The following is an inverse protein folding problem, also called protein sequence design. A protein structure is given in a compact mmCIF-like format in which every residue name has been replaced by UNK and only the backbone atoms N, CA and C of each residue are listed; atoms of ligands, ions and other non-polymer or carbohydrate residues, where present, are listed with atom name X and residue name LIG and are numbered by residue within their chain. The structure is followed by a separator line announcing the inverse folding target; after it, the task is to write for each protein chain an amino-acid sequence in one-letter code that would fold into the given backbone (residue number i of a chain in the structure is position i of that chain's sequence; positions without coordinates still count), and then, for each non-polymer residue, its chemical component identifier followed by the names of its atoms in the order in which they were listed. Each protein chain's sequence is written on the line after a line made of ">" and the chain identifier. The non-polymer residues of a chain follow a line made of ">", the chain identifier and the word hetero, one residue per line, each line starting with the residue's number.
data_IF_326753419103
#
_entry.id   IF_326753419103
#
_cell.length_a   1.000
_cell.length_b   1.000
_cell.length_c   1.000
_cell.angle_alpha   90.00
_cell.angle_beta   90.00
_cell.angle_gamma   90.00
#
_symmetry.space_group_name_H-M   'P 1'
#
loop_
_entity.id
_entity.type
_entity.pdbx_description
1 polymer ?
#
# COMPACT_ATOMS: atom_id res chain seq x y z
N UNK A 1 22.13 97.87 19.12
CA UNK A 1 22.05 97.61 20.90
C UNK A 1 22.21 95.80 20.58
N UNK A 2 23.20 95.17 21.21
CA UNK A 2 23.80 95.04 22.13
C UNK A 2 23.21 94.22 22.86
N UNK A 3 23.31 92.61 23.15
CA UNK A 3 24.68 91.94 23.52
C UNK A 3 24.75 90.92 24.05
N UNK A 4 25.87 89.85 24.02
CA UNK A 4 26.07 88.84 25.18
C UNK A 4 25.32 87.53 25.75
N UNK A 5 25.99 86.65 25.48
CA UNK A 5 27.17 86.19 26.00
C UNK A 5 27.01 85.04 26.91
N UNK A 6 27.74 84.13 27.16
CA UNK A 6 27.99 82.77 28.24
C UNK A 6 27.04 82.45 28.61
N UNK A 7 27.49 81.23 28.44
CA UNK A 7 28.12 79.92 29.18
C UNK A 7 27.84 79.38 30.95
N UNK A 8 27.43 78.22 30.92
CA UNK A 8 28.01 77.50 31.95
C UNK A 8 27.53 76.12 31.72
N UNK A 9 28.60 75.47 32.19
CA UNK A 9 28.84 73.90 32.93
C UNK A 9 27.42 73.63 33.73
N UNK A 10 27.24 72.56 33.75
CA UNK A 10 27.81 70.77 33.44
C UNK A 10 27.46 69.60 34.93
N UNK A 11 26.43 69.17 34.69
CA UNK A 11 26.27 68.06 35.31
C UNK A 11 25.96 66.42 34.69
N UNK A 12 26.39 65.92 35.04
CA UNK A 12 26.77 64.42 34.62
C UNK A 12 25.62 63.65 34.35
N UNK A 13 25.65 62.75 33.43
CA UNK A 13 24.41 62.12 32.82
C UNK A 13 25.30 60.38 32.20
N UNK A 14 25.59 59.68 33.20
CA UNK A 14 26.19 58.46 32.99
C UNK A 14 25.13 57.61 32.02
N UNK A 15 25.89 57.85 30.79
CA UNK A 15 25.22 57.24 29.61
C UNK A 15 26.25 55.98 29.10
N UNK A 16 25.86 54.58 29.79
CA UNK A 16 25.79 53.32 29.98
C UNK A 16 26.27 52.39 28.15
N UNK A 17 27.10 51.86 27.48
CA UNK A 17 26.95 51.28 26.61
C UNK A 17 25.78 50.36 26.21
N UNK A 18 25.52 49.93 25.31
CA UNK A 18 24.12 48.94 25.44
C UNK A 18 24.99 47.87 25.06
N UNK A 19 25.46 46.92 26.31
CA UNK A 19 25.36 45.47 25.92
C UNK A 19 24.64 44.86 24.69
N UNK A 20 24.95 44.31 24.05
CA UNK A 20 24.27 43.56 22.11
C UNK A 20 24.40 42.00 23.28
N UNK A 21 22.97 42.13 24.18
CA UNK A 21 22.26 40.58 24.50
C UNK A 21 22.54 40.08 23.09
N UNK A 22 23.52 38.75 23.03
CA UNK A 22 23.23 37.45 22.40
C UNK A 22 21.88 36.88 23.08
N UNK A 23 20.83 37.17 22.40
CA UNK A 23 19.69 36.82 23.03
C UNK A 23 19.43 35.73 21.60
N UNK A 24 18.88 34.67 22.09
CA UNK A 24 18.79 33.43 20.45
C UNK A 24 17.83 33.40 19.87
N UNK A 25 18.30 33.82 18.71
CA UNK A 25 16.93 33.42 17.61
C UNK A 25 16.47 31.95 17.92
N UNK A 26 15.72 31.46 18.37
CA UNK A 26 14.84 30.38 17.75
C UNK A 26 14.10 30.89 16.84
N UNK A 27 15.22 30.22 15.64
CA UNK A 27 14.16 30.06 14.22
C UNK A 27 12.88 28.88 14.70
N UNK A 28 11.25 29.82 15.02
CA UNK A 28 10.64 28.83 15.05
C UNK A 28 9.93 29.11 13.57
N UNK A 29 10.61 27.97 12.49
CA UNK A 29 10.04 27.49 11.21
C UNK A 29 8.49 27.32 11.97
N UNK A 30 7.29 27.88 11.13
CA UNK A 30 6.49 27.86 11.36
C UNK A 30 5.79 26.28 10.85
N UNK A 31 5.56 25.51 11.55
CA UNK A 31 5.18 23.99 10.99
C UNK A 31 3.67 23.58 10.57
N UNK A 32 3.06 25.15 10.00
CA UNK A 32 2.09 24.86 10.13
C UNK A 32 1.73 25.01 8.34
N UNK A 33 2.70 25.18 7.65
CA UNK A 33 2.48 25.20 6.13
C UNK A 33 2.81 23.79 5.33
N UNK A 34 3.50 23.19 5.80
CA UNK A 34 3.28 21.34 5.13
C UNK A 34 2.16 21.12 4.89
N UNK A 35 1.03 20.72 5.73
CA UNK A 35 0.28 20.37 5.55
C UNK A 35 -1.19 20.70 4.52
N UNK A 36 -0.75 21.55 3.83
CA UNK A 36 -1.75 21.88 2.94
C UNK A 36 -1.10 21.82 1.65
N UNK A 37 -0.33 20.62 1.24
CA UNK A 37 -0.05 20.33 0.11
C UNK A 37 0.42 18.79 -0.12
N UNK A 38 -0.55 18.49 0.84
CA UNK A 38 -0.71 16.92 0.46
C UNK A 38 -1.93 16.48 -0.02
N UNK A 39 -3.22 17.79 -0.33
CA UNK A 39 -4.33 17.11 -0.70
C UNK A 39 -4.64 16.81 -2.42
N UNK A 40 -3.31 16.72 -2.96
CA UNK A 40 -3.53 16.75 -4.69
C UNK A 40 -3.67 14.88 -4.93
N UNK A 41 -3.20 14.06 -4.36
CA UNK A 41 -3.76 12.97 -4.30
C UNK A 41 -4.88 12.60 -3.29
N UNK A 42 -5.12 13.09 -2.63
CA UNK A 42 -6.22 12.98 -1.49
C UNK A 42 -7.76 13.85 -1.78
N UNK A 43 -7.57 14.96 -2.97
CA UNK A 43 -8.56 15.71 -2.97
C UNK A 43 -9.40 15.84 -4.08
N UNK A 44 -10.59 15.13 -4.28
CA UNK A 44 -11.99 16.05 -4.43
C UNK A 44 -13.39 16.13 -3.93
N UNK A 45 -13.43 17.15 -3.54
CA UNK A 45 -14.80 17.77 -2.68
C UNK A 45 -15.74 17.36 -1.78
N UNK A 46 -15.64 17.68 -1.18
CA UNK A 46 -17.13 18.13 -0.27
C UNK A 46 -17.74 19.07 -1.00
N UNK A 47 -19.11 18.49 -1.50
CA UNK A 47 -20.94 19.36 -1.26
C UNK A 47 -21.50 18.80 -1.75
N UNK A 48 -22.55 18.26 -1.14
CA UNK A 48 -23.84 18.45 -1.15
C UNK A 48 -24.79 17.47 0.01
N UNK A 49 -25.12 18.49 0.54
CA UNK A 49 -26.17 17.83 1.81
C UNK A 49 -27.54 17.64 0.88
N UNK A 50 -28.34 16.96 0.68
CA UNK A 50 -29.77 17.28 0.65
C UNK A 50 -30.35 16.00 1.09
N UNK A 51 -31.37 16.45 2.56
CA UNK A 51 -32.00 15.33 3.03
C UNK A 51 -33.35 14.71 2.00
N UNK A 52 -33.74 13.72 2.34
CA UNK A 52 -35.53 13.37 2.40
C UNK A 52 -36.19 12.20 2.23
N UNK A 53 -36.83 11.81 3.26
CA UNK A 53 -37.81 10.83 3.13
C UNK A 53 -37.24 9.01 3.29
N UNK A 54 -37.66 8.21 3.82
CA UNK A 54 -39.05 8.25 4.41
C UNK A 54 -39.87 7.07 3.96
N UNK A 55 -40.17 6.27 5.07
CA UNK A 55 -41.23 5.14 4.89
C UNK A 55 -41.41 4.31 3.83
N UNK A 56 -41.51 2.72 3.62
CA UNK A 56 -42.00 2.00 5.19
C UNK A 56 -42.44 0.61 4.10
N UNK A 57 -42.97 -0.30 4.84
CA UNK A 57 -43.81 -1.53 4.84
C UNK A 57 -43.34 -2.90 4.24
N UNK A 58 -43.78 -3.84 4.71
CA UNK A 58 -43.73 -4.90 5.51
C UNK A 58 -44.02 -6.54 5.68
N UNK A 59 -43.99 -7.11 6.40
CA UNK A 59 -44.96 -8.54 6.73
C UNK A 59 -43.37 -9.71 6.41
N UNK A 60 -43.39 -10.82 7.65
CA UNK A 60 -44.61 -11.63 7.80
C UNK A 60 -43.45 -12.89 7.40
N UNK A 61 -44.24 -14.25 8.46
CA UNK A 61 -44.02 -14.55 9.47
C UNK A 61 -42.87 -15.75 9.43
N UNK A 62 -42.66 -16.53 10.64
CA UNK A 62 -42.05 -17.82 11.10
C UNK A 62 -43.18 -18.99 10.43
N UNK A 63 -42.76 -20.83 11.10
CA UNK A 63 -42.18 -21.25 11.89
C UNK A 63 -41.62 -21.95 12.02
N UNK A 64 -41.23 -22.54 13.23
CA UNK A 64 -40.84 -23.81 14.00
C UNK A 64 -40.36 -25.20 13.17
N UNK A 65 -39.24 -25.81 13.66
CA UNK A 65 -38.98 -26.64 14.93
C UNK A 65 -38.80 -27.84 14.49
N UNK A 66 -37.88 -28.84 15.14
CA UNK A 66 -37.83 -30.22 15.42
C UNK A 66 -36.70 -31.09 15.01
N UNK A 67 -36.29 -31.93 15.64
CA UNK A 67 -35.95 -33.06 15.65
C UNK A 67 -34.54 -33.56 15.22
N UNK A 68 -33.43 -33.42 16.03
CA UNK A 68 -33.11 -35.13 16.63
C UNK A 68 -32.70 -36.07 15.24
N UNK A 69 -31.61 -36.46 15.43
CA UNK A 69 -31.35 -37.78 15.38
C UNK A 69 -29.74 -38.01 14.90
N UNK A 70 -29.11 -38.56 16.44
CA UNK A 70 -27.86 -39.18 15.58
C UNK A 70 -28.22 -40.61 14.84
N UNK A 71 -27.40 -41.18 14.39
CA UNK A 71 -26.51 -42.67 14.37
C UNK A 71 -25.82 -42.56 13.33
N UNK A 72 -24.81 -43.24 13.84
CA UNK A 72 -24.68 -45.26 12.82
C UNK A 72 -23.38 -44.78 12.01
N UNK A 73 -21.85 -44.80 12.02
CA UNK A 73 -21.04 -45.34 11.67
C UNK A 73 -21.63 -46.97 11.13
N UNK A 74 -21.29 -46.64 9.42
CA UNK A 74 -20.68 -48.03 9.12
C UNK A 74 -19.65 -47.89 8.20
N UNK A 75 -18.51 -48.81 7.98
CA UNK A 75 -17.31 -48.97 6.92
C UNK A 75 -18.25 -49.74 6.19
N UNK A 76 -18.10 -50.04 4.97
CA UNK A 76 -18.31 -50.61 4.22
C UNK A 76 -16.73 -51.01 2.86
N UNK A 77 -15.53 -51.50 2.81
CA UNK A 77 -14.91 -51.59 2.06
C UNK A 77 -15.86 -52.23 1.01
N UNK A 78 -15.44 -52.38 -0.26
CA UNK A 78 -15.83 -52.92 -1.40
C UNK A 78 -14.56 -52.85 -2.24
N UNK A 79 -14.43 -53.91 -3.10
CA UNK A 79 -13.42 -53.96 -3.79
C UNK A 79 -13.03 -52.92 -5.28
N UNK A 80 -12.28 -52.62 -5.76
CA UNK A 80 -11.47 -51.89 -6.77
C UNK A 80 -12.13 -53.01 -8.08
N UNK A 81 -12.72 -52.30 -8.67
CA UNK A 81 -13.04 -52.42 -9.83
C UNK A 81 -12.29 -51.39 -10.96
N UNK A 82 -11.05 -52.31 -11.79
CA UNK A 82 -10.57 -51.49 -12.72
C UNK A 82 -11.02 -51.28 -14.16
N UNK A 83 -12.01 -50.66 -14.32
CA UNK A 83 -12.49 -50.51 -15.97
C UNK A 83 -11.55 -49.56 -16.34
N UNK A 84 -10.96 -50.59 -17.50
CA UNK A 84 -10.08 -49.98 -18.17
C UNK A 84 -10.80 -49.60 -19.55
N UNK A 85 -12.04 -48.60 -19.58
CA UNK A 85 -12.38 -48.06 -20.27
C UNK A 85 -12.65 -46.71 -20.31
N UNK A 86 -11.77 -45.59 -19.83
CA UNK A 86 -12.30 -43.93 -20.16
C UNK A 86 -11.20 -43.51 -21.26
N UNK A 87 -11.46 -43.58 -22.02
CA UNK A 87 -9.96 -42.09 -23.12
C UNK A 87 -10.85 -41.42 -23.31
N UNK A 88 -11.01 -40.05 -22.04
CA UNK A 88 -11.68 -39.10 -22.54
C UNK A 88 -10.75 -38.22 -22.90
N UNK A 89 -10.96 -37.23 -24.18
CA UNK A 89 -10.38 -36.82 -25.43
C UNK A 89 -9.12 -35.96 -24.56
N UNK A 90 -8.08 -36.36 -24.31
CA UNK A 90 -7.36 -35.02 -24.79
C UNK A 90 -7.37 -34.08 -25.24
N UNK A 91 -8.03 -33.05 -24.95
CA UNK A 91 -8.35 -31.74 -24.96
C UNK A 91 -6.55 -30.85 -24.71
N UNK A 92 -6.02 -31.01 -25.76
CA UNK A 92 -4.96 -30.48 -25.37
C UNK A 92 -4.74 -28.67 -25.63
N UNK A 93 -5.02 -28.00 -24.39
CA UNK A 93 -4.94 -26.75 -24.00
C UNK A 93 -4.14 -26.19 -24.31
N UNK A 94 -3.56 -26.17 -25.74
CA UNK A 94 -2.65 -25.20 -25.89
C UNK A 94 -2.55 -24.23 -25.13
N UNK A 95 -1.53 -23.33 -24.48
CA UNK A 95 -1.50 -22.33 -23.92
C UNK A 95 -1.24 -21.10 -23.79
N UNK A 96 -2.80 -20.34 -24.61
CA UNK A 96 -2.61 -18.86 -24.71
C UNK A 96 -3.03 -18.56 -23.30
N UNK A 97 -1.84 -18.00 -22.98
CA UNK A 97 -1.88 -16.86 -21.84
C UNK A 97 -3.29 -15.95 -22.17
N UNK A 98 -4.48 -16.26 -21.55
CA UNK A 98 -5.54 -15.50 -21.92
C UNK A 98 -5.86 -14.11 -20.89
N UNK A 99 -5.54 -13.23 -21.59
CA UNK A 99 -5.57 -11.93 -20.20
C UNK A 99 -6.89 -12.04 -20.16
N UNK A 100 -7.46 -11.85 -18.97
CA UNK A 100 -8.64 -11.83 -18.28
C UNK A 100 -9.22 -10.74 -18.78
N UNK A 101 -10.62 -10.05 -18.78
CA UNK A 101 -11.22 -8.82 -18.95
C UNK A 101 -10.60 -7.98 -17.42
N UNK A 102 -10.90 -8.38 -16.53
CA UNK A 102 -10.76 -7.21 -15.10
C UNK A 102 -9.11 -7.11 -14.98
N UNK A 103 -8.04 -7.66 -15.84
CA UNK A 103 -6.84 -7.03 -15.97
C UNK A 103 -6.84 -5.90 -17.56
N UNK A 104 -8.08 -6.35 -18.95
CA UNK A 104 -8.20 -5.44 -18.99
C UNK A 104 -8.16 -3.76 -18.62
N UNK A 105 -9.22 -4.14 -18.08
CA UNK A 105 -10.31 -2.99 -17.04
C UNK A 105 -9.00 -2.16 -16.23
N UNK A 106 -8.23 -2.96 -15.54
CA UNK A 106 -7.12 -2.56 -14.65
C UNK A 106 -6.06 -1.82 -15.41
N UNK A 107 -5.87 -2.07 -16.46
CA UNK A 107 -5.05 -0.85 -17.79
C UNK A 107 -5.64 -0.33 -17.98
N UNK A 108 -6.93 -0.17 -18.73
CA UNK A 108 -7.62 1.28 -19.06
C UNK A 108 -7.98 1.78 -18.14
N UNK A 109 -8.59 1.54 -16.74
CA UNK A 109 -8.33 2.81 -15.54
C UNK A 109 -7.21 3.25 -15.65
N UNK A 110 -5.74 2.54 -15.59
CA UNK A 110 -4.87 2.78 -15.23
C UNK A 110 -4.51 4.05 -16.00
N UNK A 111 -4.52 3.81 -17.66
CA UNK A 111 -4.44 4.60 -18.67
C UNK A 111 -5.06 5.97 -18.33
N UNK A 112 -6.73 5.92 -18.44
CA UNK A 112 -6.96 6.91 -17.53
C UNK A 112 -6.57 7.58 -16.99
N UNK A 113 -6.57 7.21 -15.57
CA UNK A 113 -5.88 7.61 -14.32
C UNK A 113 -4.50 8.38 -14.52
N UNK A 114 -3.60 7.89 -15.37
CA UNK A 114 -1.92 8.43 -15.17
C UNK A 114 -2.42 9.80 -16.20
N UNK A 115 -3.16 9.92 -17.43
CA UNK A 115 -3.70 10.98 -17.95
C UNK A 115 -4.40 12.10 -17.48
N UNK A 116 -5.47 10.96 -16.26
CA UNK A 116 -5.87 12.23 -15.66
C UNK A 116 -4.74 13.38 -14.60
N UNK A 117 -3.42 12.31 -14.15
CA UNK A 117 -2.54 13.18 -13.50
C UNK A 117 -1.91 14.05 -14.15
N UNK A 118 -1.29 13.78 -15.45
CA UNK A 118 -0.41 14.36 -16.64
C UNK A 118 -1.33 15.74 -17.02
N UNK A 119 -3.26 15.59 -16.36
CA UNK A 119 -3.75 17.06 -17.32
C UNK A 119 -4.34 17.11 -15.50
N UNK A 120 -3.62 17.05 -14.53
CA UNK A 120 -4.65 17.82 -13.01
C UNK A 120 -5.99 17.59 -13.28
N UNK A 121 -6.28 16.90 -13.44
CA UNK A 121 -7.66 16.39 -13.81
C UNK A 121 -8.76 16.53 -12.66
N UNK A 122 -9.98 17.27 -11.96
CA UNK A 122 -10.10 16.75 -10.66
C UNK A 122 -10.98 15.31 -10.57
N UNK A 123 -11.42 14.44 -12.11
CA UNK A 123 -12.08 12.98 -11.66
C UNK A 123 -10.99 12.16 -11.24
N UNK A 124 -9.26 12.65 -10.91
CA UNK A 124 -8.30 11.81 -10.97
C UNK A 124 -8.65 10.32 -9.91
N UNK A 125 -9.19 11.37 -8.51
CA UNK A 125 -10.03 10.84 -7.26
C UNK A 125 -10.77 9.50 -7.71
N UNK A 126 -11.78 9.14 -8.85
CA UNK A 126 -12.76 8.56 -8.90
C UNK A 126 -11.86 7.43 -9.39
N UNK A 127 -11.01 7.63 -10.50
CA UNK A 127 -10.09 6.41 -11.28
C UNK A 127 -8.92 5.52 -10.14
N UNK A 128 -8.56 6.84 -9.59
CA UNK A 128 -7.96 6.39 -7.99
C UNK A 128 -8.47 5.00 -7.72
N UNK A 129 -9.04 4.91 -6.95
CA UNK A 129 -10.03 4.42 -6.52
C UNK A 129 -10.74 3.11 -6.91
N UNK A 130 -10.66 3.29 -8.40
CA UNK A 130 -11.23 2.09 -9.27
C UNK A 130 -9.73 1.05 -9.71
N UNK A 131 -8.54 1.31 -9.10
CA UNK A 131 -7.07 0.49 -9.84
C UNK A 131 -7.04 -0.47 -9.46
N UNK A 132 -7.21 -0.88 -7.98
CA UNK A 132 -6.79 -1.77 -7.47
C UNK A 132 -8.43 -3.18 -7.33
N UNK A 133 -9.20 -2.66 -7.27
CA UNK A 133 -10.56 -3.49 -7.20
C UNK A 133 -10.39 -4.98 -8.29
N UNK A 134 -10.16 -3.81 -9.66
CA UNK A 134 -10.15 -5.12 -11.11
C UNK A 134 -8.94 -5.59 -10.59
N UNK A 135 -8.06 -5.65 -10.47
CA UNK A 135 -6.49 -6.40 -9.70
C UNK A 135 -7.07 -7.64 -9.08
N UNK A 136 -8.07 -7.42 -8.04
CA UNK A 136 -8.50 -8.24 -6.99
C UNK A 136 -8.80 -9.29 -7.83
N UNK A 137 -9.62 -9.17 -8.66
CA UNK A 137 -10.55 -9.22 -9.50
C UNK A 137 -9.70 -10.23 -10.29
N UNK A 138 -9.08 -9.62 -11.00
CA UNK A 138 -8.07 -10.91 -12.16
C UNK A 138 -7.62 -12.01 -10.94
N UNK A 139 -6.67 -11.75 -9.80
CA UNK A 139 -6.47 -12.34 -9.13
C UNK A 139 -7.33 -13.66 -9.11
N UNK A 140 -8.62 -13.19 -8.57
CA UNK A 140 -9.57 -13.90 -7.79
C UNK A 140 -9.96 -14.88 -9.43
N UNK A 141 -9.94 -14.37 -10.27
CA UNK A 141 -10.34 -15.16 -11.32
C UNK A 141 -9.32 -16.47 -11.97
N UNK A 142 -8.12 -15.87 -11.81
CA UNK A 142 -6.99 -16.54 -12.27
C UNK A 142 -7.14 -17.61 -11.27
N UNK A 143 -6.95 -17.80 -10.31
CA UNK A 143 -6.74 -18.53 -9.31
C UNK A 143 -8.09 -19.26 -8.48
N UNK A 144 -9.63 -19.32 -9.91
CA UNK A 144 -10.64 -19.87 -9.36
C UNK A 144 -9.91 -21.51 -9.17
N UNK A 145 -11.04 -22.09 -8.52
CA UNK A 145 -11.26 -23.34 -7.70
C UNK A 145 -9.44 -23.45 -7.01
N UNK A 146 -8.69 -22.90 -6.61
CA UNK A 146 -7.45 -23.02 -5.89
C UNK A 146 -7.52 -21.99 -4.29
N UNK A 147 -7.95 -22.60 -3.54
CA UNK A 147 -8.34 -21.46 -2.12
C UNK A 147 -6.93 -22.24 -1.38
N UNK A 148 -5.92 -21.71 -1.59
CA UNK A 148 -4.57 -21.46 -1.12
C UNK A 148 -4.41 -20.41 -0.21
N UNK A 149 -3.93 -20.53 1.38
CA UNK A 149 -3.45 -19.36 1.55
C UNK A 149 -2.63 -18.49 0.75
N UNK A 150 -1.77 -18.43 0.24
CA UNK A 150 -1.13 -17.43 -0.51
C UNK A 150 -2.44 -16.52 -1.50
N UNK A 151 -3.51 -17.18 -1.97
CA UNK A 151 -3.86 -16.41 -2.76
C UNK A 151 -5.02 -15.35 -2.07
N UNK A 152 -5.06 -16.02 -0.76
CA UNK A 152 -6.55 -15.26 0.58
C UNK A 152 -5.56 -14.52 0.76
N UNK A 153 -4.39 -14.33 1.24
CA UNK A 153 -3.44 -13.41 1.87
C UNK A 153 -2.88 -12.11 0.90
N UNK A 154 -2.70 -12.55 -0.43
CA UNK A 154 -2.50 -11.66 -1.36
C UNK A 154 -3.60 -10.67 -1.62
N UNK A 155 -4.89 -11.39 -1.66
CA UNK A 155 -5.87 -10.55 -1.74
C UNK A 155 -6.69 -9.74 -0.46
N UNK A 156 -6.27 -10.21 0.73
CA UNK A 156 -6.29 -9.10 2.31
C UNK A 156 -5.47 -8.22 1.64
N UNK A 157 -4.00 -8.46 1.31
CA UNK A 157 -3.02 -7.33 0.82
C UNK A 157 -3.31 -6.21 -0.05
N UNK A 158 -4.26 -6.75 -0.94
CA UNK A 158 -4.39 -5.88 -1.70
C UNK A 158 -6.00 -4.96 -1.52
N UNK A 159 -6.50 -5.78 -0.79
CA UNK A 159 -7.82 -4.85 0.14
C UNK A 159 -7.48 -4.34 1.36
N UNK A 160 -6.29 -4.14 1.39
CA UNK A 160 -5.92 -3.23 2.86
C UNK A 160 -4.99 -2.10 2.26
N UNK A 161 -4.20 -2.31 1.01
CA UNK A 161 -3.56 -1.25 0.09
C UNK A 161 -4.66 -0.17 -0.47
N UNK A 162 -6.17 -0.93 -1.42
CA UNK A 162 -6.73 0.07 -1.50
C UNK A 162 -7.53 0.37 -0.73
N UNK A 163 -7.67 0.09 0.64
CA UNK A 163 -8.25 1.02 1.86
C UNK A 163 -7.20 2.13 2.19
N UNK A 164 -6.19 1.79 1.72
CA UNK A 164 -5.40 2.68 2.56
C UNK A 164 -4.98 3.50 1.43
N UNK A 165 -5.39 3.69 -0.04
CA UNK A 165 -5.91 4.75 -0.91
C UNK A 165 -7.25 5.60 -0.64
N UNK A 166 -7.68 4.49 -0.29
CA UNK A 166 -9.19 5.29 -0.45
C UNK A 166 -9.96 5.85 0.82
N UNK A 167 -9.91 5.29 2.24
CA UNK A 167 -10.31 5.75 3.16
C UNK A 167 -9.57 7.29 3.70
N UNK A 168 -8.33 7.33 3.41
CA UNK A 168 -7.44 9.03 4.02
C UNK A 168 -8.93 9.74 3.35
N UNK A 169 -9.04 9.69 1.92
CA UNK A 169 -9.88 10.62 1.94
C UNK A 169 -10.90 10.96 2.55
N UNK A 170 -11.61 10.30 3.08
CA UNK A 170 -12.90 10.62 3.75
C UNK A 170 -12.39 11.48 5.26
N UNK A 171 -11.02 11.29 5.99
CA UNK A 171 -10.86 11.81 7.13
C UNK A 171 -10.40 13.31 6.80
N UNK A 172 -10.14 13.95 8.45
CA UNK A 172 -9.61 15.06 8.59
C UNK A 172 -8.45 14.78 8.44
N UNK A 173 -7.71 15.92 7.51
CA UNK A 173 -6.08 16.19 7.35
C UNK A 173 -5.03 15.45 8.23
N UNK A 174 -5.56 15.68 9.91
CA UNK A 174 -3.91 15.04 10.85
C UNK A 174 -4.52 14.15 10.73
N UNK A 175 -5.38 13.24 10.38
CA UNK A 175 -5.70 11.58 10.35
C UNK A 175 -4.90 10.90 8.91
N UNK A 176 -5.11 11.19 8.00
CA UNK A 176 -5.09 11.13 6.38
C UNK A 176 -4.11 10.22 6.35
N UNK A 177 -2.86 10.85 6.63
CA UNK A 177 -1.42 10.45 6.78
C UNK A 177 -1.02 9.03 7.50
N UNK A 178 -1.67 9.20 8.81
CA UNK A 178 -1.43 8.07 10.27
C UNK A 178 -2.53 6.77 9.34
N UNK A 179 -3.37 7.16 8.86
CA UNK A 179 -4.72 6.37 8.16
C UNK A 179 -4.12 5.42 7.21
N UNK A 180 -3.19 6.25 6.01
CA UNK A 180 -2.74 5.42 4.77
C UNK A 180 -1.87 4.51 5.38
N UNK A 181 -0.87 5.13 6.29
CA UNK A 181 0.57 4.15 7.03
C UNK A 181 -0.11 3.21 7.16
N UNK A 182 -1.29 3.09 8.62
CA UNK A 182 -1.76 2.02 9.51
C UNK A 182 -1.85 1.12 8.23
N UNK A 183 -2.85 0.98 7.20
CA UNK A 183 -4.16 0.67 6.11
C UNK A 183 -2.47 -0.42 5.64
N UNK A 184 -1.90 0.86 4.99
CA UNK A 184 -1.14 0.00 3.93
C UNK A 184 -0.14 -1.30 4.68
N UNK A 185 0.85 -0.54 5.79
CA UNK A 185 1.00 -1.60 7.06
C UNK A 185 0.15 -2.84 7.39
N UNK A 186 -0.78 -2.91 7.18
CA UNK A 186 -2.09 -4.30 7.38
C UNK A 186 -1.59 -4.97 5.32
N UNK A 187 -1.73 -4.23 4.76
CA UNK A 187 -1.65 -4.60 3.52
C UNK A 187 -0.33 -5.25 3.31
N UNK A 188 0.86 -4.81 4.13
CA UNK A 188 2.20 -5.32 4.11
C UNK A 188 1.77 -6.48 4.77
N UNK A 189 1.66 -7.25 5.98
CA UNK A 189 1.68 -8.10 6.60
C UNK A 189 0.83 -9.41 6.15
N UNK A 190 -0.33 -8.56 5.47
CA UNK A 190 -1.05 -9.65 4.46
C UNK A 190 0.10 -10.12 3.49
N UNK A 191 0.69 -9.50 2.79
CA UNK A 191 1.89 -9.84 1.92
C UNK A 191 2.98 -11.08 2.51
N UNK A 192 3.25 -10.59 3.60
CA UNK A 192 4.23 -11.03 4.41
C UNK A 192 3.75 -12.72 4.77
N UNK A 193 2.32 -12.35 5.09
CA UNK A 193 1.66 -13.60 5.71
C UNK A 193 1.68 -14.70 4.15
N UNK A 194 1.25 -14.27 3.46
CA UNK A 194 1.36 -14.82 2.43
C UNK A 194 2.50 -15.68 1.18
N UNK A 195 3.56 -14.63 1.71
CA UNK A 195 4.82 -15.31 1.36
C UNK A 195 5.80 -15.95 2.05
N UNK A 196 5.53 -15.73 3.57
CA UNK A 196 6.06 -16.72 4.61
C UNK A 196 6.05 -18.21 4.56
N UNK A 197 5.11 -18.93 4.06
CA UNK A 197 5.68 -20.53 3.85
C UNK A 197 6.77 -20.58 2.97
N UNK A 198 7.14 -19.41 1.91
CA UNK A 198 7.73 -19.64 1.21
C UNK A 198 9.56 -19.51 1.70
N UNK A 199 9.27 -18.87 2.88
CA UNK A 199 11.03 -18.49 3.09
C UNK A 199 12.24 -18.79 3.42
N UNK A 200 11.91 -20.29 3.32
CA UNK A 200 13.33 -21.02 3.06
C UNK A 200 14.10 -20.88 1.95
N UNK A 201 13.10 -20.15 0.41
CA UNK A 201 13.49 -20.38 -0.91
C UNK A 201 13.77 -18.61 -1.28
N UNK A 202 14.11 -18.18 0.22
CA UNK A 202 14.34 -16.33 -0.45
C UNK A 202 15.20 -16.54 -0.18
N UNK A 203 15.90 -15.03 -0.71
CA UNK A 203 17.42 -15.24 -0.50
C UNK A 203 17.66 -14.91 1.07
N UNK A 204 16.88 -14.59 2.37
CA UNK A 204 17.17 -14.74 3.38
C UNK A 204 17.54 -15.97 3.98
N UNK A 205 17.12 -16.97 3.86
CA UNK A 205 17.45 -18.27 3.72
C UNK A 205 18.85 -19.02 3.17
N UNK A 206 18.82 -18.94 1.54
CA UNK A 206 19.45 -18.98 0.62
C UNK A 206 20.83 -18.03 0.35
N UNK A 207 20.51 -16.93 0.46
CA UNK A 207 21.68 -16.36 0.32
C UNK A 207 22.06 -14.99 1.11
N UNK A 208 22.03 -15.42 2.72
CA UNK A 208 21.77 -13.99 3.55
C UNK A 208 22.62 -12.82 3.33
N UNK A 209 23.95 -13.04 2.44
CA UNK A 209 24.30 -12.08 2.53
C UNK A 209 23.69 -11.15 1.35
N UNK A 210 23.05 -11.34 0.09
CA UNK A 210 22.02 -10.28 -0.36
C UNK A 210 21.16 -9.69 0.40
N UNK A 211 21.00 -9.70 2.15
CA UNK A 211 19.96 -8.41 2.24
C UNK A 211 20.73 -7.43 2.64
N UNK A 212 22.19 -7.57 2.70
CA UNK A 212 22.66 -5.86 3.01
C UNK A 212 22.33 -5.02 1.91
N UNK A 213 21.76 -4.86 1.04
CA UNK A 213 21.46 -3.90 -0.10
C UNK A 213 19.94 -3.88 0.01
N UNK A 214 18.99 -4.67 0.99
CA UNK A 214 17.75 -4.69 1.32
C UNK A 214 17.93 -3.49 2.85
N UNK A 215 18.70 -4.07 3.74
CA UNK A 215 19.21 -3.16 4.96
C UNK A 215 19.54 -2.03 4.87
N UNK A 216 20.41 -1.54 3.81
CA UNK A 216 20.80 -0.61 3.40
C UNK A 216 20.17 0.09 2.69
N UNK A 217 18.95 -0.02 1.89
CA UNK A 217 17.98 0.53 1.26
C UNK A 217 16.92 1.08 2.50
N UNK A 218 16.50 -0.06 3.71
CA UNK A 218 15.47 0.60 4.97
C UNK A 218 16.28 1.62 5.78
N UNK A 219 17.41 1.45 5.94
CA UNK A 219 17.89 2.51 7.08
C UNK A 219 18.37 3.42 6.51
N UNK A 220 18.64 3.77 5.26
CA UNK A 220 18.59 5.06 4.63
C UNK A 220 17.17 5.60 4.61
N UNK A 221 15.87 5.01 3.86
CA UNK A 221 15.03 5.52 3.95
C UNK A 221 14.60 5.85 5.26
N UNK A 222 14.44 5.13 6.22
CA UNK A 222 14.08 5.68 7.38
C UNK A 222 14.68 6.58 8.07
N UNK A 223 15.75 6.85 8.15
CA UNK A 223 17.03 7.69 8.39
C UNK A 223 16.90 9.27 7.90
N UNK A 224 16.70 9.14 6.43
CA UNK A 224 15.80 9.99 5.54
C UNK A 224 14.40 11.05 6.04
N UNK A 225 13.32 10.28 6.22
CA UNK A 225 12.43 10.21 6.78
C UNK A 225 12.30 10.60 8.44
N UNK A 226 12.87 10.33 9.28
CA UNK A 226 13.25 10.55 11.09
C UNK A 226 12.55 12.31 11.32
N UNK A 227 13.54 12.56 10.78
CA UNK A 227 13.65 14.20 10.82
C UNK A 227 12.45 14.60 10.65
N UNK A 228 11.50 14.30 9.32
CA UNK A 228 10.07 14.87 9.28
C UNK A 228 9.31 14.55 9.75
N UNK A 229 9.16 13.45 10.66
CA UNK A 229 8.28 12.39 10.69
C UNK A 229 7.26 12.68 11.72
N UNK A 230 8.39 13.86 13.00
CA UNK A 230 7.49 14.42 14.32
C UNK A 230 6.90 12.97 14.78
N UNK A 231 5.48 12.96 15.09
CA UNK A 231 5.32 12.16 16.34
C UNK A 231 5.13 10.48 15.36
N UNK A 232 4.95 10.91 14.35
CA UNK A 232 4.72 9.61 13.78
C UNK A 232 5.77 8.25 13.40
N UNK A 233 6.59 9.07 13.68
CA UNK A 233 8.43 8.23 13.83
C UNK A 233 8.09 6.77 13.87
N UNK A 234 7.27 6.33 14.93
CA UNK A 234 7.57 4.58 15.59
C UNK A 234 6.32 4.03 14.37
N UNK A 235 5.37 4.83 13.30
CA UNK A 235 5.02 4.25 12.54
C UNK A 235 5.93 4.29 11.41
N UNK A 236 6.88 5.31 10.93
CA UNK A 236 7.56 4.86 10.11
C UNK A 236 8.34 4.03 10.11
N UNK A 237 8.95 3.68 11.37
CA UNK A 237 9.98 3.10 11.25
C UNK A 237 9.43 1.61 11.33
N UNK A 238 8.06 1.17 11.87
CA UNK A 238 7.59 0.11 11.93
C UNK A 238 7.15 -0.45 10.28
N UNK A 239 6.42 0.96 10.03
CA UNK A 239 5.97 0.29 8.22
C UNK A 239 7.25 0.68 7.39
N UNK A 240 8.61 1.23 7.53
CA UNK A 240 9.50 1.27 7.11
C UNK A 240 10.07 -0.68 6.42
N UNK A 241 10.20 -0.90 7.82
CA UNK A 241 10.63 -2.57 8.40
C UNK A 241 9.69 -3.40 7.29
N UNK A 242 8.30 -3.08 7.56
CA UNK A 242 7.48 -3.92 6.92
C UNK A 242 7.65 -4.08 5.24
N UNK A 243 8.24 -2.64 4.88
CA UNK A 243 8.01 -2.61 3.21
C UNK A 243 9.43 -3.69 2.68
N UNK A 244 10.52 -3.61 3.31
CA UNK A 244 11.31 -4.53 2.99
C UNK A 244 11.46 -5.85 3.35
N UNK A 245 10.67 -6.15 4.00
CA UNK A 245 10.28 -7.28 4.71
C UNK A 245 9.79 -8.26 3.23
N UNK A 246 8.67 -7.60 2.88
CA UNK A 246 8.04 -8.09 1.72
C UNK A 246 8.53 -8.61 0.66
N UNK A 247 9.38 -7.69 -0.10
CA UNK A 247 10.42 -7.87 -1.36
C UNK A 247 11.27 -8.93 -0.93
N UNK A 248 12.06 -9.20 0.35
CA UNK A 248 12.83 -10.04 0.17
C UNK A 248 12.26 -11.44 0.58
N UNK A 249 11.03 -11.77 1.26
CA UNK A 249 10.20 -12.87 1.32
C UNK A 249 9.86 -13.22 -0.41
N UNK A 250 9.25 -12.39 -1.06
CA UNK A 250 8.96 -11.97 -2.28
C UNK A 250 9.56 -13.06 -3.22
N UNK A 251 11.15 -12.81 -3.25
CA UNK A 251 12.36 -14.10 -4.12
C UNK A 251 11.55 -15.15 -3.98
N UNK A 252 11.17 -15.80 -2.52
CA UNK A 252 10.90 -17.41 -2.47
C UNK A 252 9.83 -18.02 -3.42
N UNK A 253 9.09 -16.65 -3.79
CA UNK A 253 7.92 -16.76 -4.90
C UNK A 253 8.38 -17.02 -6.21
N UNK A 254 9.36 -15.90 -6.64
CA UNK A 254 9.73 -15.81 -7.91
C UNK A 254 10.04 -14.69 -8.48
N UNK A 255 10.84 -14.73 -9.40
CA UNK A 255 11.42 -13.35 -10.17
C UNK A 255 10.02 -12.16 -9.99
N UNK A 256 9.11 -12.62 -11.04
CA UNK A 256 8.32 -11.50 -11.20
C UNK A 256 8.02 -10.75 -9.70
N UNK A 257 7.33 -11.52 -8.72
CA UNK A 257 7.29 -11.10 -7.59
C UNK A 257 8.30 -10.31 -6.40
N UNK A 258 8.98 -10.79 -7.35
CA UNK A 258 10.81 -9.96 -6.53
C UNK A 258 10.25 -8.56 -7.11
N UNK A 259 10.25 -8.73 -8.56
CA UNK A 259 10.89 -7.05 -9.07
C UNK A 259 9.13 -6.13 -8.42
N UNK A 260 8.37 -7.20 -8.87
CA UNK A 260 7.06 -6.39 -7.98
C UNK A 260 7.26 -5.68 -6.52
N UNK A 261 7.68 -6.64 -5.88
CA UNK A 261 8.44 -5.65 -4.42
C UNK A 261 8.74 -4.99 -4.19
N UNK A 262 9.95 -5.22 -5.34
CA UNK A 262 11.26 -3.55 -5.33
C UNK A 262 10.34 -2.59 -5.84
N UNK A 263 9.89 -3.12 -6.64
CA UNK A 263 8.97 -1.30 -7.08
C UNK A 263 8.26 -0.88 -6.19
N UNK A 264 7.43 -2.10 -5.41
CA UNK A 264 6.90 -1.86 -4.40
C UNK A 264 7.64 -0.62 -3.52
N UNK A 265 8.66 -0.87 -2.82
CA UNK A 265 9.35 -0.25 -2.00
C UNK A 265 10.20 0.95 -2.79
N UNK A 266 10.07 0.89 -4.27
CA UNK A 266 10.62 2.23 -4.57
C UNK A 266 9.82 3.25 -4.70
N UNK A 267 7.94 3.10 -4.68
CA UNK A 267 7.34 3.73 -5.10
C UNK A 267 6.40 4.28 -3.69
N UNK A 268 6.62 3.52 -2.14
CA UNK A 268 6.12 3.86 -1.00
C UNK A 268 7.53 4.87 -0.20
N UNK A 269 9.01 4.42 -1.72
CA UNK A 269 9.72 5.01 -0.49
C UNK A 269 10.31 6.56 -1.58
N UNK A 270 9.49 6.98 -2.36
CA UNK A 270 9.09 8.09 -3.19
C UNK A 270 7.99 9.05 -2.34
N UNK A 271 7.29 7.99 -1.97
CA UNK A 271 5.97 8.94 -1.26
C UNK A 271 6.28 9.25 0.05
N UNK A 272 6.94 8.86 1.05
CA UNK A 272 7.73 8.37 2.20
C UNK A 272 8.87 9.81 1.99
N UNK A 273 9.39 10.18 0.96
CA UNK A 273 10.03 11.54 0.77
C UNK A 273 9.49 12.91 0.92
N UNK A 274 8.41 12.04 -0.19
CA UNK A 274 7.58 13.81 -0.12
C UNK A 274 6.79 13.91 0.76
N UNK A 275 6.33 12.74 1.68
CA UNK A 275 5.77 13.19 3.13
C UNK A 275 6.49 14.00 4.00
N UNK A 276 7.96 13.34 4.35
CA UNK A 276 8.78 13.45 5.26
C UNK A 276 9.99 13.85 5.00
N UNK A 277 10.42 14.58 3.25
CA UNK A 277 11.65 15.63 3.49
C UNK A 277 11.42 16.80 2.70
N UNK A 278 11.47 17.69 3.21
CA UNK A 278 11.22 19.44 2.96
C UNK A 278 12.05 19.61 1.64
N UNK A 279 11.48 20.15 0.79
CA UNK A 279 11.99 20.70 -0.68
C UNK A 279 11.87 19.33 -1.45
N UNK A 280 11.53 18.27 -1.45
CA UNK A 280 11.83 16.86 -2.37
C UNK A 280 10.68 17.27 -2.95
N UNK A 281 11.01 17.34 -4.31
CA UNK A 281 9.77 17.87 -5.41
C UNK A 281 10.47 16.98 -6.89
N UNK A 282 9.88 16.34 -7.54
CA UNK A 282 10.10 15.74 -8.96
C UNK A 282 9.27 16.32 -10.10
N UNK A 283 9.50 16.46 -11.01
CA UNK A 283 8.80 16.89 -11.97
C UNK A 283 7.86 15.53 -12.36
N UNK A 284 5.95 15.84 -12.87
CA UNK A 284 5.08 14.98 -12.69
C UNK A 284 5.35 13.68 -11.82
N UNK A 285 5.99 13.96 -10.39
CA UNK A 285 5.86 13.07 -9.05
C UNK A 285 4.61 12.01 -9.00
N UNK A 286 3.41 12.58 -9.12
CA UNK A 286 2.11 12.17 -8.92
C UNK A 286 1.94 10.86 -9.88
N UNK A 287 2.02 11.08 -11.46
CA UNK A 287 2.23 10.20 -12.85
C UNK A 287 3.19 8.82 -12.47
N UNK A 288 4.55 9.27 -12.14
CA UNK A 288 5.90 8.66 -12.09
C UNK A 288 5.46 7.34 -10.99
N UNK A 289 5.11 7.91 -9.64
CA UNK A 289 4.77 6.97 -8.85
C UNK A 289 3.65 6.73 -8.61
N UNK A 290 2.63 6.90 -8.89
CA UNK A 290 1.46 6.17 -9.55
C UNK A 290 2.07 5.16 -10.67
N UNK A 291 2.64 5.59 -11.55
CA UNK A 291 2.73 4.68 -12.53
C UNK A 291 3.89 3.17 -12.52
N UNK A 292 4.76 3.40 -11.47
CA UNK A 292 5.74 2.66 -10.62
C UNK A 292 4.70 1.86 -9.70
N UNK A 293 4.04 2.19 -8.78
CA UNK A 293 3.04 1.73 -7.97
C UNK A 293 1.90 0.67 -8.75
N UNK A 294 1.82 0.93 -10.08
CA UNK A 294 1.05 -0.07 -10.60
C UNK A 294 1.71 -1.59 -11.40
N UNK A 295 2.93 -0.96 -12.08
CA UNK A 295 3.57 -2.15 -12.69
C UNK A 295 4.13 -2.83 -11.17
N UNK A 296 4.27 -2.63 -10.03
CA UNK A 296 4.67 -3.40 -9.06
C UNK A 296 3.64 -4.14 -8.62
N UNK A 297 2.24 -4.06 -8.24
CA UNK A 297 1.00 -4.38 -8.46
C UNK A 297 1.15 -5.51 -9.37
N UNK A 298 1.01 -5.61 -10.62
CA UNK A 298 0.95 -6.46 -11.73
C UNK A 298 1.75 -7.14 -11.73
N UNK A 299 2.82 -7.04 -11.05
CA UNK A 299 3.97 -8.06 -10.78
C UNK A 299 4.10 -8.75 -9.71
N UNK A 300 3.23 -8.58 -8.60
CA UNK A 300 3.22 -9.16 -7.77
C UNK A 300 2.20 -9.99 -8.07
N UNK A 301 1.04 -9.43 -8.42
CA UNK A 301 -0.16 -10.21 -8.30
C UNK A 301 0.15 -11.60 -9.92
N UNK A 302 1.02 -11.39 -10.85
CA UNK A 302 1.35 -12.17 -11.75
C UNK A 302 2.14 -12.87 -11.10
N UNK A 303 3.14 -12.61 -10.07
CA UNK A 303 3.71 -13.66 -9.48
C UNK A 303 3.16 -14.55 -8.60
N UNK A 304 2.17 -14.50 -8.01
CA UNK A 304 1.32 -15.19 -7.37
C UNK A 304 0.68 -16.38 -8.12
N UNK A 305 0.00 -15.51 -9.27
CA UNK A 305 -0.93 -16.35 -10.30
C UNK A 305 -0.13 -17.82 -11.07
N UNK A 306 1.12 -16.95 -11.05
CA UNK A 306 2.14 -18.20 -11.61
C UNK A 306 2.63 -19.65 -10.85
N UNK A 307 2.38 -18.73 -9.90
CA UNK A 307 2.85 -19.83 -8.56
C UNK A 307 2.00 -20.52 -8.35
N UNK A 308 0.61 -20.29 -8.59
CA UNK A 308 -0.64 -21.00 -8.14
C UNK A 308 -0.32 -22.12 -9.53
N UNK A 309 -0.37 -21.09 -10.69
CA UNK A 309 -0.71 -22.07 -12.11
C UNK A 309 0.17 -23.22 -12.20
N UNK A 310 1.59 -23.48 -11.75
CA UNK A 310 2.58 -24.18 -11.62
C UNK A 310 2.01 -25.14 -10.67
N UNK A 311 1.37 -26.41 -11.34
CA UNK A 311 1.54 -27.59 -10.58
C UNK A 311 2.45 -28.49 -9.99
N UNK A 312 2.32 -28.85 -8.77
CA UNK A 312 3.66 -29.31 -8.15
C UNK A 312 3.82 -30.42 -9.24
N UNK A 313 5.32 -30.68 -9.76
CA UNK A 313 5.31 -32.25 -10.30
C UNK A 313 5.41 -32.81 -8.81
N UNK A 314 4.36 -33.64 -8.52
CA UNK A 314 4.34 -34.84 -7.47
C UNK A 314 5.62 -35.59 -8.15
N UNK A 315 6.85 -35.95 -6.83
CA UNK A 315 7.60 -37.01 -7.42
C UNK A 315 6.61 -37.85 -7.46
N UNK A 316 6.47 -38.26 -8.33
CA UNK A 316 6.34 -39.88 -8.54
C UNK A 316 7.39 -40.57 -7.52
N UNK A 317 7.30 -41.20 -6.61
CA UNK A 317 8.04 -42.32 -5.88
C UNK A 317 7.56 -43.38 -6.94
N UNK A 318 9.39 -43.56 -7.76
CA UNK A 318 9.97 -44.41 -8.14
C UNK A 318 10.17 -45.32 -7.33
N UNK A 319 9.12 -46.60 -7.17
CA UNK A 319 9.28 -47.59 -6.32
C UNK A 319 10.34 -48.72 -6.76
#
# INVERSE_FOLDING_TARGET
>A
MQGEGAVQRGVAGVHRAPRRRTDGLATGVQQHDVVHRIPLLLGVATASHARLGGRGVPGRPGPDAGGLALTRISRHTDPVHVDATDRSPATSRVGGGVVSWPLVLFVVVAAVHLVQLLLDLPTSGITHALLVPPLIAHLLLRTRGRHTPLVRWSAVALGFGWLGDAVPVLLPAPAQLASSIVLHALGHLGWIVAFLPTWRRSIASERPPLLVPYAIGVVGLIGVCLPGSGRLWPLVVLYGVLLVTMPVLATGIGIRATWGGVGYVLASGLIAWRAFLPGFQLPADDAIIVALYLVALVLLVSGVVHRVERPSREVEPTG
#
